data_IF_255080078355
#
_entry.id   IF_255080078355
#
_cell.length_a   1.000
_cell.length_b   1.000
_cell.length_c   1.000
_cell.angle_alpha   90.00
_cell.angle_beta   90.00
_cell.angle_gamma   90.00
#
_symmetry.space_group_name_H-M   'P 1'
#
loop_
_entity.id
_entity.type
_entity.pdbx_description
1 polymer ?
#
# COMPACT_ATOMS: atom_id res chain seq x y z
N UNK A 1 -12.88 -1.27 17.14
CA UNK A 1 -13.44 -0.92 15.47
C UNK A 1 -12.27 -0.69 14.92
N UNK A 2 -11.50 -0.98 12.81
CA UNK A 2 -10.49 -0.69 12.70
C UNK A 2 -10.59 0.89 11.94
N UNK A 3 -9.45 1.75 11.97
CA UNK A 3 -9.23 2.62 11.62
C UNK A 3 -8.97 2.70 10.17
N UNK A 4 -9.37 3.42 9.05
CA UNK A 4 -9.44 3.24 7.47
C UNK A 4 -8.47 4.65 7.48
N UNK A 5 -7.58 4.85 6.31
CA UNK A 5 -6.63 5.63 5.91
C UNK A 5 -6.44 5.78 4.57
N UNK A 6 -6.38 6.87 3.48
CA UNK A 6 -6.29 6.98 2.42
C UNK A 6 -5.54 8.09 2.38
N UNK A 7 -4.08 7.42 1.19
CA UNK A 7 -2.80 8.48 0.59
C UNK A 7 -2.93 8.31 -0.91
N UNK A 8 -3.09 9.49 -1.21
CA UNK A 8 -2.98 10.16 -2.47
C UNK A 8 -1.74 10.77 -2.71
N UNK A 9 -0.90 10.42 -3.71
CA UNK A 9 0.59 10.90 -3.86
C UNK A 9 0.99 11.01 -5.68
N UNK A 10 1.22 12.02 -5.77
CA UNK A 10 1.51 12.54 -7.55
C UNK A 10 2.84 11.23 -8.23
N UNK A 11 2.67 10.76 -9.45
CA UNK A 11 3.61 10.05 -9.85
C UNK A 11 3.80 10.99 -10.75
N UNK A 12 5.33 11.11 -10.79
CA UNK A 12 6.07 11.77 -11.42
C UNK A 12 6.06 11.42 -13.37
N UNK A 13 6.00 12.51 -13.93
CA UNK A 13 5.77 12.42 -15.65
C UNK A 13 6.38 11.64 -16.07
N UNK A 14 5.93 10.33 -16.87
CA UNK A 14 6.73 9.07 -17.65
C UNK A 14 6.62 7.82 -16.54
N UNK A 15 6.51 8.22 -15.74
CA UNK A 15 6.91 6.90 -14.14
C UNK A 15 5.73 6.11 -14.16
N UNK A 16 4.58 6.18 -14.64
CA UNK A 16 3.42 5.65 -14.11
C UNK A 16 3.84 4.04 -14.50
N UNK A 17 4.24 3.58 -15.67
CA UNK A 17 4.84 2.17 -15.91
C UNK A 17 5.66 1.61 -15.30
N UNK A 18 6.57 2.52 -14.99
CA UNK A 18 7.69 2.53 -13.64
C UNK A 18 7.19 1.94 -12.35
N UNK A 19 6.13 2.07 -12.16
CA UNK A 19 5.01 2.42 -10.29
C UNK A 19 4.88 0.60 -10.79
N UNK A 20 4.25 0.03 -11.98
CA UNK A 20 3.18 -1.12 -12.43
C UNK A 20 4.79 -1.96 -12.20
N UNK A 21 5.88 -2.06 -12.55
CA UNK A 21 7.23 -2.61 -13.02
C UNK A 21 7.48 -2.80 -11.19
N UNK A 22 7.30 -2.10 -10.21
CA UNK A 22 7.76 -2.25 -8.91
C UNK A 22 6.70 -3.14 -8.13
N UNK A 23 5.46 -2.22 -8.50
CA UNK A 23 4.25 -3.15 -7.63
C UNK A 23 4.49 -4.54 -8.05
N UNK A 24 4.33 -5.30 -9.32
CA UNK A 24 4.82 -6.90 -9.78
C UNK A 24 6.05 -7.13 -9.19
N UNK A 25 7.26 -6.31 -8.92
CA UNK A 25 8.33 -6.90 -8.64
C UNK A 25 7.63 -7.01 -6.63
N UNK A 26 7.40 -6.42 -5.90
CA UNK A 26 6.95 -6.68 -4.91
C UNK A 26 6.10 -7.32 -4.15
N UNK A 27 5.34 -7.68 -5.34
CA UNK A 27 4.26 -8.91 -5.21
C UNK A 27 5.12 -10.05 -5.04
N UNK A 28 6.17 -10.22 -6.15
CA UNK A 28 6.95 -11.54 -6.19
C UNK A 28 7.23 -11.52 -5.38
N UNK A 29 8.07 -10.69 -4.62
CA UNK A 29 9.08 -10.66 -3.42
C UNK A 29 8.14 -11.21 -2.16
N UNK A 30 6.25 -11.04 -2.32
CA UNK A 30 5.94 -10.60 -1.11
C UNK A 30 5.56 -12.36 -1.56
N UNK A 31 5.09 -13.17 -2.26
CA UNK A 31 4.87 -14.33 -2.66
C UNK A 31 5.95 -15.53 -2.04
N UNK A 32 7.07 -15.19 -2.31
CA UNK A 32 8.38 -15.69 -2.05
C UNK A 32 8.52 -15.46 -0.74
N UNK A 33 8.13 -14.96 0.07
CA UNK A 33 8.27 -14.75 2.00
C UNK A 33 6.80 -14.63 2.57
N UNK A 34 5.60 -15.05 2.02
CA UNK A 34 4.27 -14.71 2.57
C UNK A 34 4.25 -14.83 3.87
N UNK A 35 5.01 -16.06 4.66
CA UNK A 35 5.07 -15.80 6.20
C UNK A 35 5.36 -14.68 6.93
N UNK A 36 6.33 -14.10 6.25
CA UNK A 36 7.40 -12.72 6.63
C UNK A 36 6.42 -11.69 6.48
N UNK A 37 5.41 -11.57 5.39
CA UNK A 37 4.69 -10.23 4.92
C UNK A 37 3.85 -10.92 6.20
N UNK A 38 3.21 -12.00 6.61
CA UNK A 38 2.13 -12.10 7.17
C UNK A 38 2.27 -11.76 8.57
N UNK A 39 3.92 -11.84 9.23
CA UNK A 39 3.98 -11.11 10.39
C UNK A 39 4.12 -9.86 9.92
N UNK A 40 4.67 -9.00 9.25
CA UNK A 40 4.53 -7.66 9.49
C UNK A 40 3.14 -7.30 9.54
N UNK A 41 2.17 -7.87 8.70
CA UNK A 41 1.09 -7.24 8.72
C UNK A 41 0.37 -7.91 10.03
N UNK A 42 0.57 -8.49 10.58
CA UNK A 42 0.31 -8.44 12.27
C UNK A 42 0.85 -7.82 13.23
N UNK A 43 2.48 -7.55 12.99
CA UNK A 43 2.90 -6.38 13.69
C UNK A 43 2.14 -4.59 13.80
N UNK A 44 2.03 -4.60 11.84
CA UNK A 44 1.16 -3.55 11.57
C UNK A 44 -0.32 -3.27 12.23
N UNK A 45 -0.95 -4.14 12.89
CA UNK A 45 -2.35 -4.43 12.92
C UNK A 45 -3.26 -3.86 11.52
N UNK A 46 -2.16 -4.59 10.56
CA UNK A 46 -3.14 -4.24 8.90
C UNK A 46 -4.09 -5.67 8.80
N UNK A 47 -5.31 -4.80 8.30
CA UNK A 47 -6.49 -5.91 8.08
C UNK A 47 -5.99 -5.87 6.33
N UNK A 48 -6.43 -4.41 5.76
CA UNK A 48 -6.63 -4.56 4.58
C UNK A 48 -5.64 -4.05 3.83
N UNK A 49 -4.83 -4.01 2.67
CA UNK A 49 -4.14 -2.50 1.85
C UNK A 49 -4.75 -2.98 0.17
N UNK A 50 -4.97 -1.57 0.11
CA UNK A 50 -5.71 -1.58 -1.73
C UNK A 50 -4.85 -0.54 -2.35
N UNK A 51 -4.20 -0.98 -3.70
CA UNK A 51 -3.11 0.41 -4.39
C UNK A 51 -3.82 0.24 -5.30
N UNK A 52 -3.91 1.77 -6.07
CA UNK A 52 -4.80 2.28 -7.70
C UNK A 52 -3.70 3.25 -7.75
N UNK A 53 -3.86 3.38 -9.32
CA UNK A 53 -3.30 4.46 -10.30
C UNK A 53 -4.28 5.06 -10.41
N UNK A 54 -4.97 6.27 -10.23
CA UNK A 54 -5.87 7.40 -10.55
C UNK A 54 -5.45 7.98 -11.68
N UNK A 55 -6.16 7.97 -12.99
CA UNK A 55 -5.44 8.42 -14.26
C UNK A 55 -6.71 10.08 -14.33
N UNK A 56 -6.09 11.29 -14.13
CA UNK A 56 -6.49 12.67 -13.76
C UNK A 56 -5.98 13.21 -14.68
N UNK A 57 -6.63 14.55 -15.21
CA UNK A 57 -6.37 14.83 -16.07
C UNK A 57 -4.87 15.69 -15.85
N UNK A 58 -4.34 16.39 -14.67
CA UNK A 58 -3.28 16.94 -14.41
C UNK A 58 -2.08 15.56 -14.26
N UNK A 59 -2.27 14.62 -14.46
CA UNK A 59 -1.25 13.27 -14.41
C UNK A 59 -1.93 12.10 -13.32
N UNK A 60 -1.27 11.26 -13.45
CA UNK A 60 -1.34 10.23 -12.47
C UNK A 60 -1.31 10.23 -11.46
N UNK A 61 -1.67 9.70 -9.74
CA UNK A 61 -2.12 9.69 -8.69
C UNK A 61 -1.35 8.25 -8.42
N UNK A 62 -0.65 7.67 -7.18
CA UNK A 62 -0.68 6.71 -6.55
C UNK A 62 -1.44 7.03 -5.27
N UNK A 63 -2.61 5.71 -5.44
CA UNK A 63 -3.77 5.99 -4.04
C UNK A 63 -3.75 4.37 -3.15
N UNK A 64 -3.57 4.96 -1.85
CA UNK A 64 -3.05 3.68 -0.99
C UNK A 64 -4.67 3.62 -0.37
N UNK A 65 -5.24 2.72 0.23
CA UNK A 65 -6.88 2.67 0.92
C UNK A 65 -5.94 1.44 1.90
N UNK A 66 -5.83 2.01 3.16
CA UNK A 66 -5.35 0.54 4.48
C UNK A 66 -6.04 0.95 5.46
N UNK A 67 -6.52 -0.58 6.35
CA UNK A 67 -7.54 -0.67 7.11
C UNK A 67 -6.76 -1.45 8.22
N UNK A 68 -6.82 -0.59 9.34
CA UNK A 68 -5.65 -1.41 10.42
C UNK A 68 -6.56 -1.22 11.40
N UNK A 69 -6.18 -1.89 12.81
CA UNK A 69 -6.42 -1.74 13.69
C UNK A 69 -6.18 -0.36 14.88
N UNK A 70 -5.21 0.01 14.54
CA UNK A 70 -4.52 1.61 15.04
C UNK A 70 -3.41 1.82 13.62
N UNK A 71 -3.68 3.02 13.23
CA UNK A 71 -3.02 3.66 12.52
C UNK A 71 -1.54 3.98 12.86
N UNK A 72 -1.64 4.44 14.20
CA UNK A 72 -0.60 4.55 15.11
C UNK A 72 0.80 3.53 15.12
N UNK A 73 -0.02 1.92 15.69
CA UNK A 73 0.64 0.66 15.80
C UNK A 73 1.42 0.82 14.27
N UNK A 74 0.55 0.83 13.08
CA UNK A 74 1.22 0.88 11.92
C UNK A 74 2.28 1.69 11.87
N UNK A 75 2.15 2.87 11.71
CA UNK A 75 3.24 3.92 11.51
C UNK A 75 4.20 3.52 12.25
N UNK A 76 4.19 3.50 13.11
CA UNK A 76 5.40 2.59 14.43
C UNK A 76 5.81 1.57 14.37
N UNK A 77 5.06 0.59 13.60
CA UNK A 77 5.68 -1.09 13.10
C UNK A 77 6.53 -0.43 11.87
N UNK A 78 5.67 0.14 10.88
CA UNK A 78 6.17 0.49 9.76
C UNK A 78 7.81 1.46 9.63
N UNK A 79 7.85 1.87 11.01
CA UNK A 79 9.47 2.86 10.97
C UNK A 79 9.88 2.13 11.46
N UNK A 80 10.10 1.32 12.66
CA UNK A 80 11.11 -0.04 13.56
C UNK A 80 11.18 -1.53 12.28
N UNK A 81 10.55 -1.25 10.92
CA UNK A 81 10.75 -2.37 10.12
C UNK A 81 11.86 -2.55 9.33
N UNK A 82 12.87 -3.80 9.60
CA UNK A 82 14.23 -4.06 8.20
C UNK A 82 13.58 -4.56 7.76
N UNK A 83 12.35 -5.37 7.51
CA UNK A 83 12.28 -6.06 6.47
C UNK A 83 12.67 -5.62 4.96
N UNK A 84 13.59 -6.12 4.08
CA UNK A 84 13.60 -6.00 2.52
C UNK A 84 12.71 -5.30 1.83
N UNK A 85 11.61 -5.98 2.39
CA UNK A 85 10.18 -5.60 1.38
C UNK A 85 9.88 -4.16 1.57
N UNK A 86 10.18 -3.88 2.63
CA UNK A 86 9.95 -2.07 3.33
C UNK A 86 10.98 -1.34 2.59
N UNK A 87 12.51 -1.75 2.43
CA UNK A 87 13.00 -1.07 1.75
C UNK A 87 12.96 -0.80 0.00
N UNK A 88 12.58 -2.45 -0.15
CA UNK A 88 12.13 -1.90 -2.20
C UNK A 88 10.90 -0.76 -2.00
N UNK A 89 9.94 -1.35 -1.19
CA UNK A 89 8.68 0.04 -1.07
C UNK A 89 9.25 1.63 -0.94
N UNK A 90 10.61 1.99 -0.06
CA UNK A 90 10.90 3.32 0.10
C UNK A 90 11.65 3.56 -1.37
N UNK A 91 12.00 2.72 -2.17
CA UNK A 91 12.81 2.75 -3.41
C UNK A 91 12.03 3.38 -4.19
N UNK A 92 10.97 2.27 -4.41
CA UNK A 92 10.02 2.47 -5.32
C UNK A 92 9.38 4.09 -5.18
N UNK A 93 8.75 4.24 -3.67
CA UNK A 93 8.15 6.04 -3.85
C UNK A 93 9.48 6.70 -4.09
N UNK A 94 11.07 6.63 -4.00
CA UNK A 94 11.33 7.94 -4.01
C UNK A 94 11.86 7.52 -5.28
N UNK A 95 11.60 6.58 -6.22
CA UNK A 95 11.94 7.11 -7.86
C UNK A 95 10.63 7.64 -8.76
N UNK A 96 9.30 6.93 -8.48
CA UNK A 96 8.05 7.38 -8.59
C UNK A 96 7.43 8.57 -8.22
N UNK A 97 7.84 8.97 -6.75
CA UNK A 97 6.45 9.97 -6.99
C UNK A 97 7.20 11.25 -6.43
N UNK A 98 6.50 12.10 -6.77
CA UNK A 98 7.03 13.58 -6.72
C UNK A 98 7.69 14.08 -5.31
N UNK A 99 6.58 14.09 -4.44
CA UNK A 99 6.65 14.04 -3.22
C UNK A 99 6.42 12.72 -2.54
N UNK A 100 7.02 12.05 -2.15
CA UNK A 100 6.99 11.33 -1.00
C UNK A 100 6.33 11.10 0.31
N UNK A 101 6.61 12.63 0.71
CA UNK A 101 6.20 12.60 1.99
C UNK A 101 4.53 13.44 2.23
N UNK A 102 3.47 13.45 0.78
CA UNK A 102 2.52 13.98 0.25
C UNK A 102 1.87 13.60 0.69
N UNK A 103 0.23 13.45 1.20
CA UNK A 103 -0.63 12.33 1.44
C UNK A 103 -1.74 12.68 1.10
N UNK A 104 -2.34 14.03 0.76
CA UNK A 104 -3.54 14.44 0.27
C UNK A 104 -4.33 14.23 2.13
N UNK A 105 -5.72 14.85 2.50
CA UNK A 105 -6.07 15.29 3.34
C UNK A 105 -7.66 14.76 3.32
N UNK A 106 -7.68 13.55 3.98
CA UNK A 106 -9.05 12.59 3.91
C UNK A 106 -9.77 13.13 5.13
N UNK A 107 -11.35 13.26 5.26
CA UNK A 107 -11.46 12.45 6.47
C UNK A 107 -12.54 11.66 5.90
N UNK A 108 -12.45 10.71 6.57
CA UNK A 108 -13.04 9.40 6.65
C UNK A 108 -14.82 9.88 7.26
N UNK A 109 -15.78 9.58 5.97
CA UNK A 109 -17.33 10.13 6.84
C UNK A 109 -17.79 8.27 7.30
N UNK A 110 -17.64 7.05 6.45
CA UNK A 110 -18.40 5.96 7.07
C UNK A 110 -17.50 4.80 6.68
N UNK A 111 -17.43 3.60 7.73
CA UNK A 111 -16.88 2.67 6.92
C UNK A 111 -17.74 1.14 7.52
N UNK A 112 -17.89 0.24 6.57
CA UNK A 112 -19.32 -0.68 6.89
C UNK A 112 -18.18 -2.13 6.22
N UNK A 113 -18.25 -2.90 7.46
CA UNK A 113 -17.87 -4.55 7.08
C UNK A 113 -18.84 -5.81 6.86
N UNK A 114 -19.18 -6.44 5.85
CA UNK A 114 -19.95 -7.38 6.03
C UNK A 114 -19.58 -8.21 7.03
N UNK A 115 -20.52 -9.21 7.54
CA UNK A 115 -20.30 -10.46 8.26
C UNK A 115 -19.68 -11.73 8.02
N UNK A 116 -20.48 -11.55 6.44
CA UNK A 116 -19.81 -12.96 5.85
C UNK A 116 -18.12 -12.66 4.95
N UNK A 117 -17.66 -11.61 5.30
CA UNK A 117 -16.25 -11.40 4.63
C UNK A 117 -15.32 -12.24 5.10
N UNK A 118 -14.49 -12.55 4.03
CA UNK A 118 -13.72 -14.09 3.84
C UNK A 118 -12.50 -13.29 5.20
N UNK A 119 -12.39 -14.37 5.77
CA UNK A 119 -11.58 -13.88 6.82
C UNK A 119 -9.76 -14.70 7.11
N UNK A 120 -9.64 -14.65 5.51
CA UNK A 120 -8.32 -15.47 4.88
C UNK A 120 -7.14 -14.23 4.63
N UNK A 121 -5.71 -14.49 5.09
CA UNK A 121 -4.85 -14.22 4.22
C UNK A 121 -4.75 -14.20 2.53
N UNK A 122 -5.00 -13.29 1.67
CA UNK A 122 -5.25 -13.36 0.20
C UNK A 122 -4.97 -11.86 -0.33
N UNK A 123 -3.89 -12.19 -1.50
CA UNK A 123 -3.08 -10.66 -2.45
C UNK A 123 -3.80 -11.03 -3.95
N UNK A 124 -4.34 -10.37 -4.00
CA UNK A 124 -4.46 -10.82 -5.78
C UNK A 124 -3.80 -9.32 -6.31
N UNK A 125 -2.77 -10.10 -7.38
CA UNK A 125 -2.50 -8.81 -8.03
C UNK A 125 -3.16 -8.46 -9.66
N UNK A 126 -3.47 -7.19 -10.25
CA UNK A 126 -3.97 -7.05 -11.13
C UNK A 126 -3.32 -6.26 -12.28
N UNK A 127 -1.86 -6.55 -11.88
CA UNK A 127 -0.67 -5.72 -12.80
C UNK A 127 -0.26 -7.26 -13.58
N UNK A 128 -0.16 -6.62 -14.82
CA UNK A 128 0.24 -7.84 -15.60
C UNK A 128 1.88 -8.12 -16.02
N UNK A 129 1.97 -9.33 -15.07
CA UNK A 129 3.52 -9.34 -15.78
C UNK A 129 4.07 -9.13 -16.85
N UNK A 130 5.10 -8.70 -16.77
CA UNK A 130 5.81 -7.76 -18.25
C UNK A 130 7.21 -8.94 -18.35
#
# INVERSE_FOLDING_TARGET
>A
MAEIFIRKQKIRPGKTERLREWISKMDNKAEADSQGVREIWSEESLHTISLFIEHAEDGDYFVWYLEADSMEQLIDARGASTHPLHDVEDAMMEEVLENPNEGGDFEPLIHGVSHERPNNFEVQQYVEES
#
